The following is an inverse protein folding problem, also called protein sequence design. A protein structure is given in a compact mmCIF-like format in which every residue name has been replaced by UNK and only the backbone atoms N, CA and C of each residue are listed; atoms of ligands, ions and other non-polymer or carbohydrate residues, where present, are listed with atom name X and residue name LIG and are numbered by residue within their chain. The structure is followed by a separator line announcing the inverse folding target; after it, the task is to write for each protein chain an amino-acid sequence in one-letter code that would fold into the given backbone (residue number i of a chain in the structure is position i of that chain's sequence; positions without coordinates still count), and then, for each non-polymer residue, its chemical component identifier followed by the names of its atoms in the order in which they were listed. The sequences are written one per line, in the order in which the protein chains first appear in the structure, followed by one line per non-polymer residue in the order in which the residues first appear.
data_IF_865962047383
#
_entry.id   IF_865962047383
#
_cell.length_a   1.000
_cell.length_b   1.000
_cell.length_c   1.000
_cell.angle_alpha   90.00
_cell.angle_beta   90.00
_cell.angle_gamma   90.00
#
_symmetry.space_group_name_H-M   'P 1'
#
loop_
_entity.id
_entity.type
_entity.pdbx_description
1 polymer ?
#
# COMPACT_ATOMS: atom_id res chain seq x y z
N UNK A 1 -13.44 13.32 20.29
CA UNK A 1 -14.31 11.94 20.66
C UNK A 1 -13.43 11.08 19.77
N UNK A 2 -13.34 9.61 20.70
CA UNK A 2 -12.88 8.45 19.81
C UNK A 2 -14.06 8.05 19.47
N UNK A 3 -14.22 7.79 18.21
CA UNK A 3 -15.01 7.37 17.25
C UNK A 3 -14.02 6.07 16.62
N UNK A 4 -14.96 5.26 16.46
CA UNK A 4 -14.42 3.90 15.32
C UNK A 4 -15.03 4.04 14.52
N UNK A 5 -14.74 3.80 12.95
CA UNK A 5 -15.02 4.16 11.81
C UNK A 5 -14.68 2.26 11.25
N UNK A 6 -16.77 1.60 10.93
CA UNK A 6 -16.51 0.56 10.51
C UNK A 6 -15.06 0.48 8.82
N UNK A 7 -14.81 -0.66 8.69
CA UNK A 7 -13.59 -1.42 7.68
C UNK A 7 -14.97 -1.46 6.35
N UNK A 8 -14.56 -0.43 5.29
CA UNK A 8 -15.78 -0.89 4.49
C UNK A 8 -16.13 -2.67 3.89
N UNK A 9 -16.67 -2.83 3.68
CA UNK A 9 -17.56 -4.53 3.03
C UNK A 9 -16.91 -5.45 4.19
N UNK A 10 -16.48 -4.98 5.53
CA UNK A 10 -15.44 -5.56 6.69
C UNK A 10 -14.08 -5.87 6.30
N UNK A 11 -13.72 -5.37 5.56
CA UNK A 11 -12.25 -5.49 4.54
C UNK A 11 -11.40 -4.36 4.75
N UNK A 12 -10.30 -4.32 5.96
CA UNK A 12 -9.21 -3.59 6.07
C UNK A 12 -8.14 -3.80 6.11
N UNK A 13 -7.32 -3.38 5.43
CA UNK A 13 -5.58 -4.34 5.47
C UNK A 13 -4.84 -2.83 6.22
N UNK A 14 -4.15 -1.96 5.05
CA UNK A 14 -3.53 -1.09 5.62
C UNK A 14 -3.71 0.68 5.81
N UNK A 15 -3.21 1.42 5.95
CA UNK A 15 -3.37 2.82 6.11
C UNK A 15 -2.58 3.54 5.80
N UNK A 16 -2.64 4.84 5.23
CA UNK A 16 -1.98 5.60 4.64
C UNK A 16 -2.70 7.16 4.98
N UNK A 17 -1.95 8.34 4.93
CA UNK A 17 -2.53 9.86 5.32
C UNK A 17 -1.53 10.50 3.76
N UNK A 18 -2.51 11.27 2.95
CA UNK A 18 -1.94 11.93 2.03
C UNK A 18 -1.27 13.39 2.68
N UNK A 19 -2.00 14.00 4.00
CA UNK A 19 -2.26 15.37 4.33
C UNK A 19 -3.67 15.77 4.43
N UNK A 20 -4.78 14.95 3.97
CA UNK A 20 -5.61 15.85 3.67
C UNK A 20 -6.92 14.17 3.59
N UNK A 21 -6.98 13.43 3.09
CA UNK A 21 -7.64 11.89 3.24
C UNK A 21 -6.55 10.95 3.93
N UNK A 22 -7.46 9.96 4.41
CA UNK A 22 -6.97 8.66 4.48
C UNK A 22 -7.73 8.05 4.02
N UNK A 23 -6.67 7.13 4.04
CA UNK A 23 -6.82 5.75 2.75
C UNK A 23 -6.40 4.43 3.30
N UNK A 24 -7.67 3.49 3.10
CA UNK A 24 -7.57 2.39 3.34
C UNK A 24 -7.41 1.31 2.40
N UNK A 25 -6.76 -0.03 2.43
CA UNK A 25 -6.51 -0.72 1.53
C UNK A 25 -7.09 -2.17 1.59
N UNK A 26 -7.47 -2.87 0.30
CA UNK A 26 -8.27 -4.14 0.26
C UNK A 26 -7.28 -4.80 -0.18
N UNK A 27 -6.88 -5.89 0.77
CA UNK A 27 -5.81 -6.70 0.36
C UNK A 27 -6.40 -7.76 -1.11
N UNK A 28 -7.58 -8.50 -1.02
CA UNK A 28 -8.31 -9.62 -1.42
C UNK A 28 -8.86 -8.32 -2.48
N UNK A 29 -9.59 -7.39 -2.37
CA UNK A 29 -10.76 -6.48 -3.41
C UNK A 29 -9.55 -5.83 -4.13
N UNK A 30 -8.18 -5.97 -4.04
CA UNK A 30 -7.24 -5.27 -4.86
C UNK A 30 -7.77 -3.94 -5.62
N UNK A 31 -7.76 -2.89 -4.21
CA UNK A 31 -8.21 -1.38 -4.22
C UNK A 31 -7.91 -0.67 -2.77
N UNK A 32 -7.61 0.47 -3.19
CA UNK A 32 -7.44 1.83 -1.74
C UNK A 32 -8.62 2.33 -2.06
N UNK A 33 -9.28 2.63 -0.74
CA UNK A 33 -10.56 3.05 -0.69
C UNK A 33 -9.81 4.78 -0.04
N UNK A 34 -10.35 6.17 -0.17
CA UNK A 34 -10.22 7.57 0.02
C UNK A 34 -11.14 7.52 1.39
N UNK A 35 -11.15 7.65 2.61
CA UNK A 35 -12.12 8.01 3.32
C UNK A 35 -12.30 9.45 3.87
N UNK A 36 -13.37 10.15 3.96
CA UNK A 36 -14.07 11.21 4.63
C UNK A 36 -14.00 11.08 6.20
N UNK A 37 -13.94 11.98 7.03
CA UNK A 37 -13.80 12.18 8.53
C UNK A 37 -14.95 11.32 9.06
N UNK A 38 -15.87 10.94 8.35
CA UNK A 38 -16.81 9.92 8.72
C UNK A 38 -16.95 8.45 8.32
N UNK A 39 -15.70 7.98 7.17
CA UNK A 39 -15.60 6.90 6.75
C UNK A 39 -16.53 6.53 5.90
N UNK A 40 -16.93 7.51 5.26
CA UNK A 40 -17.61 7.66 3.56
C UNK A 40 -16.57 7.38 2.64
N UNK A 41 -16.88 6.44 1.93
CA UNK A 41 -15.63 6.49 0.42
C UNK A 41 -16.00 7.87 -0.43
N UNK A 42 -14.67 8.39 -0.31
CA UNK A 42 -14.81 9.29 -1.75
C UNK A 42 -14.09 9.43 -2.62
N UNK A 43 -13.37 8.13 -2.57
CA UNK A 43 -12.54 7.73 -3.79
C UNK A 43 -12.45 6.56 -3.68
N UNK A 44 -12.07 5.60 -4.90
CA UNK A 44 -11.64 4.24 -5.02
C UNK A 44 -10.32 4.23 -6.06
N UNK A 45 -9.35 3.38 -6.06
CA UNK A 45 -8.69 3.43 -7.03
C UNK A 45 -8.60 1.99 -7.04
N UNK A 46 -8.65 1.32 -8.07
CA UNK A 46 -8.46 -0.16 -8.48
C UNK A 46 -6.84 -0.48 -8.68
N UNK A 47 -6.12 -1.81 -7.93
CA UNK A 47 -4.78 -1.95 -7.91
C UNK A 47 -4.52 -3.67 -8.44
N UNK A 48 -3.44 -3.68 -9.48
CA UNK A 48 -3.11 -5.36 -10.18
C UNK A 48 -3.38 -6.26 -9.50
N UNK A 49 -2.85 -6.27 -8.42
CA UNK A 49 -2.56 -7.20 -7.37
C UNK A 49 -3.31 -6.62 -5.93
N UNK A 50 -2.71 -7.82 -5.32
CA UNK A 50 -3.40 -8.12 -3.90
C UNK A 50 -2.34 -6.85 -3.14
N UNK A 51 -3.01 -6.32 -2.10
CA UNK A 51 -2.11 -5.45 -1.25
C UNK A 51 -1.68 -5.68 0.37
N UNK A 52 -0.56 -5.93 0.11
CA UNK A 52 0.06 -6.71 1.65
C UNK A 52 0.97 -5.29 2.80
N UNK A 53 1.66 -4.07 2.00
CA UNK A 53 2.12 -3.50 2.52
C UNK A 53 1.63 -1.77 1.73
N UNK A 54 1.12 -0.75 2.33
CA UNK A 54 1.20 0.23 1.90
C UNK A 54 1.72 1.49 2.02
N UNK A 55 2.21 2.42 1.53
CA UNK A 55 2.56 3.85 1.82
C UNK A 55 2.09 5.02 0.90
N UNK A 56 1.90 6.23 1.17
CA UNK A 56 1.77 7.12 0.53
C UNK A 56 2.92 8.24 0.50
N UNK A 57 3.37 8.47 -1.10
CA UNK A 57 4.70 9.35 -1.14
C UNK A 57 4.16 9.85 -2.43
N UNK A 58 4.62 11.48 -2.43
CA UNK A 58 4.68 12.29 -3.40
C UNK A 58 3.67 12.13 -4.58
N UNK A 59 2.14 12.10 -3.68
CA UNK A 59 1.11 12.04 -4.78
C UNK A 59 0.97 10.23 -5.40
N UNK A 60 1.26 9.47 -5.06
CA UNK A 60 1.83 8.00 -5.59
C UNK A 60 1.10 7.20 -4.21
N UNK A 61 1.01 6.06 -4.54
CA UNK A 61 0.85 4.87 -3.32
C UNK A 61 2.07 4.03 -3.90
N UNK A 62 2.63 3.59 -3.29
CA UNK A 62 3.87 2.39 -3.17
C UNK A 62 3.50 1.19 -2.02
N UNK A 63 3.06 0.07 -2.77
CA UNK A 63 2.28 -1.13 -2.45
C UNK A 63 3.47 -1.74 -2.20
N UNK A 64 3.65 -3.30 -1.31
CA UNK A 64 3.95 -4.16 -1.32
C UNK A 64 2.57 -4.94 -1.95
N UNK A 65 2.79 -5.55 -3.27
CA UNK A 65 1.87 -6.63 -3.24
C UNK A 65 2.41 -7.75 -4.07
N UNK A 66 1.14 -9.10 -3.92
CA UNK A 66 1.55 -10.17 -4.59
C UNK A 66 0.22 -10.75 -5.34
N UNK A 67 0.06 -11.47 -6.23
CA UNK A 67 -1.07 -12.94 -6.75
C UNK A 67 -1.16 -13.57 -5.92
N UNK A 68 0.03 -14.03 -5.06
CA UNK A 68 -0.15 -16.06 -4.28
C UNK A 68 0.70 -15.19 -3.06
N UNK A 69 0.25 -15.37 -2.07
CA UNK A 69 1.72 -15.71 -1.21
C UNK A 69 1.94 -16.71 -1.01
N UNK A 70 1.71 -17.87 -1.29
CA UNK A 70 2.88 -19.02 -1.76
C UNK A 70 3.79 -19.37 -2.39
N UNK A 71 3.31 -18.37 -3.37
CA UNK A 71 4.82 -18.79 -4.48
C UNK A 71 6.04 -17.92 -3.92
N UNK A 72 5.73 -16.70 -2.72
CA UNK A 72 7.07 -15.96 -2.41
C UNK A 72 7.63 -14.77 -3.37
N UNK A 73 6.62 -14.47 -4.32
CA UNK A 73 6.80 -13.68 -5.63
C UNK A 73 6.19 -12.43 -4.77
N UNK A 74 6.82 -11.51 -4.27
CA UNK A 74 6.14 -10.31 -4.46
C UNK A 74 6.77 -9.18 -4.95
N UNK A 75 5.46 -8.13 -5.07
CA UNK A 75 5.92 -6.85 -5.89
C UNK A 75 6.20 -5.41 -4.98
N UNK A 76 7.13 -4.17 -5.86
CA UNK A 76 6.85 -2.80 -5.21
C UNK A 76 6.00 -2.49 -6.21
N UNK A 77 5.13 -2.48 -6.14
CA UNK A 77 3.83 -1.12 -7.25
C UNK A 77 3.78 -0.56 -6.72
N UNK A 78 3.93 0.80 -7.78
CA UNK A 78 3.70 2.28 -7.70
C UNK A 78 2.03 2.21 -8.14
N UNK A 79 1.50 3.01 -7.42
CA UNK A 79 0.08 3.67 -8.22
C UNK A 79 -0.13 4.85 -8.14
N UNK A 80 -0.64 5.72 -9.30
CA UNK A 80 -0.59 7.19 -8.94
C UNK A 80 -1.68 7.93 -8.31
N UNK A 81 -2.27 8.53 -7.57
CA UNK A 81 -3.16 8.97 -6.73
C UNK A 81 -3.34 9.89 -7.39
N UNK A 82 -2.93 10.90 -8.42
CA UNK A 82 -3.48 11.89 -8.85
C UNK A 82 -3.37 11.76 -10.84
N UNK A 83 -4.46 12.23 -10.93
CA UNK A 83 -4.41 12.63 -13.05
C UNK A 83 -5.01 10.71 -13.19
N UNK A 84 -4.45 10.62 -14.16
CA UNK A 84 -5.06 9.39 -14.71
C UNK A 84 -4.79 7.87 -13.81
N UNK A 85 -5.14 7.41 -13.58
CA UNK A 85 -4.71 6.22 -12.23
C UNK A 85 -3.83 5.60 -13.61
N UNK A 86 -2.70 4.99 -13.05
CA UNK A 86 -1.67 4.46 -13.40
C UNK A 86 -1.05 3.47 -12.79
N UNK A 87 -0.86 2.05 -12.76
CA UNK A 87 -0.17 1.07 -12.32
C UNK A 87 0.87 0.78 -12.81
N UNK A 88 2.21 0.50 -11.85
CA UNK A 88 3.78 -0.10 -12.70
C UNK A 88 3.85 -0.62 -11.55
N UNK A 89 4.86 -2.45 -11.73
CA UNK A 89 5.28 -2.95 -10.76
C UNK A 89 7.23 -2.46 -10.87
N UNK A 90 7.67 -2.23 -9.89
CA UNK A 90 8.95 -1.06 -9.72
C UNK A 90 9.88 -2.08 -9.72
N UNK A 91 9.75 -3.12 -9.08
CA UNK A 91 11.01 -4.19 -8.61
C UNK A 91 10.35 -5.12 -8.00
N UNK A 92 10.91 -6.81 -7.81
CA UNK A 92 10.78 -7.65 -7.14
C UNK A 92 10.81 -7.70 -5.94
N UNK A 93 10.20 -7.55 -4.49
CA UNK A 93 11.00 -8.41 -3.49
C UNK A 93 10.93 -9.89 -3.35
N UNK A 94 12.03 -10.25 -2.94
CA UNK A 94 12.62 -11.62 -3.18
C UNK A 94 12.10 -12.52 -1.67
N UNK A 95 11.38 -12.18 -1.14
CA UNK A 95 10.82 -12.38 0.24
C UNK A 95 9.26 -11.95 0.81
N UNK A 96 8.83 -12.53 1.54
CA UNK A 96 7.05 -12.11 2.07
C UNK A 96 7.41 -11.20 3.13
N UNK A 97 7.30 -10.01 2.47
CA UNK A 97 6.97 -8.30 2.95
C UNK A 97 5.22 -8.31 3.17
N UNK A 98 4.98 -7.79 4.39
CA UNK A 98 3.86 -7.22 4.81
C UNK A 98 2.86 -6.12 5.31
N UNK A 99 4.82 -5.27 5.25
CA UNK A 99 4.12 -4.12 5.70
C UNK A 99 5.33 -3.44 5.25
N UNK A 100 4.75 -1.55 4.38
CA UNK A 100 5.99 -0.69 3.80
C UNK A 100 5.48 0.55 4.84
N UNK A 101 6.93 1.07 4.87
CA UNK A 101 7.30 2.62 5.23
C UNK A 101 8.10 3.41 4.18
N UNK A 102 7.82 4.64 4.29
CA UNK A 102 8.66 5.34 3.97
C UNK A 102 9.18 6.54 4.69
N UNK A 103 10.73 6.49 5.08
CA UNK A 103 11.32 7.27 6.39
C UNK A 103 11.81 8.72 6.01
N UNK A 104 11.24 9.14 4.24
CA UNK A 104 11.80 10.49 3.55
C UNK A 104 12.57 10.26 2.69
N UNK A 105 13.64 8.93 2.66
CA UNK A 105 14.98 8.52 2.10
C UNK A 105 14.50 7.09 1.67
N UNK A 106 14.16 6.18 2.50
CA UNK A 106 13.98 4.86 1.62
C UNK A 106 13.00 3.81 2.29
N UNK A 107 12.37 3.42 1.80
CA UNK A 107 11.21 2.27 1.94
C UNK A 107 12.20 1.47 2.67
N UNK A 108 10.93 0.86 3.92
CA UNK A 108 11.39 -0.05 4.82
C UNK A 108 9.98 -1.28 5.02
N UNK A 109 10.44 -2.58 4.97
CA UNK A 109 9.50 -3.11 4.88
C UNK A 109 10.30 -4.69 5.94
N UNK A 110 9.19 -5.52 6.38
CA UNK A 110 9.47 -6.67 7.05
C UNK A 110 9.56 -8.14 6.61
N UNK A 111 10.94 -8.31 6.66
CA UNK A 111 11.20 -9.59 5.70
C UNK A 111 10.85 -10.60 7.26
N UNK A 112 9.41 -11.36 7.29
CA UNK A 112 9.09 -12.13 8.54
C UNK A 112 9.90 -13.53 8.90
N UNK A 113 10.01 -14.04 7.45
CA UNK A 113 10.68 -15.43 8.10
C UNK A 113 12.19 -15.57 8.36
N UNK A 114 12.95 -14.25 8.09
CA UNK A 114 14.47 -14.34 8.60
C UNK A 114 14.57 -13.08 9.85
N UNK A 115 13.44 -12.85 10.41
CA UNK A 115 13.29 -12.14 11.49
C UNK A 115 14.06 -10.65 11.60
N UNK A 116 13.81 -9.86 10.27
CA UNK A 116 14.69 -8.93 10.10
C UNK A 116 13.45 -7.38 9.64
N UNK A 117 14.21 -6.62 9.35
CA UNK A 117 13.69 -5.37 8.39
C UNK A 117 14.53 -4.71 7.84
N UNK A 118 13.84 -4.91 6.41
CA UNK A 118 15.09 -4.22 4.94
C UNK A 118 14.50 -3.02 4.66
N UNK A 119 15.44 -2.25 4.70
CA UNK A 119 15.50 -0.79 3.97
C UNK A 119 16.12 -0.85 2.96
N UNK A 120 15.68 0.00 1.45
CA UNK A 120 15.92 0.00 -0.09
C UNK A 120 15.37 1.43 -0.44
N UNK A 121 15.94 1.79 -1.28
CA UNK A 121 16.14 3.01 -2.63
C UNK A 121 15.12 2.67 -3.20
N UNK A 122 13.93 3.61 -3.66
CA UNK A 122 13.74 4.07 -4.82
C UNK A 122 14.22 3.34 -5.90
N UNK A 123 13.37 2.13 -6.51
CA UNK A 123 14.05 1.96 -7.88
C UNK A 123 13.92 2.88 -9.06
N UNK A 124 12.78 4.10 -8.99
CA UNK A 124 12.79 4.96 -9.53
C UNK A 124 13.14 6.33 -9.40
N UNK A 125 14.67 6.41 -8.50
CA UNK A 125 15.16 7.52 -8.07
C UNK A 125 15.45 8.28 -9.56
N UNK A 126 15.50 9.19 -9.86
CA UNK A 126 16.06 10.25 -10.58
C UNK A 126 14.85 11.33 -10.81
#
# INVERSE_FOLDING_TARGET
STGAIDCPDATGSQLSYDGSWLYLSQWYNRRILGLDDQGNIVRQIEVPHQICGQCYVDGSFYLVTTDDEDTGEYLLTRVSANGDHRSEDLARIPFAARALAFDGSRFWTNHREANEIVAFESPVSS
#
